data_IF_434706446760
#
_entry.id   IF_434706446760
#
_cell.length_a   1.000
_cell.length_b   1.000
_cell.length_c   1.000
_cell.angle_alpha   90.00
_cell.angle_beta   90.00
_cell.angle_gamma   90.00
#
_symmetry.space_group_name_H-M   'P 1'
#
loop_
_entity.id
_entity.type
_entity.pdbx_description
1 polymer ?
#
# COMPACT_ATOMS: atom_id res chain seq x y z
N UNK A 1 26.48 -14.69 40.97
CA UNK A 1 27.02 -13.59 40.11
C UNK A 1 26.28 -14.48 38.66
N UNK A 2 26.59 -15.17 37.84
CA UNK A 2 26.39 -15.53 36.67
C UNK A 2 24.49 -15.22 36.00
N UNK A 3 23.84 -15.96 37.14
CA UNK A 3 22.52 -16.18 36.90
C UNK A 3 21.74 -14.76 36.94
N UNK A 4 22.00 -14.02 37.81
CA UNK A 4 21.54 -12.62 37.91
C UNK A 4 22.20 -12.16 36.61
N UNK A 5 23.16 -12.11 36.10
CA UNK A 5 23.52 -11.60 35.15
C UNK A 5 22.94 -11.50 33.66
N UNK A 6 22.37 -12.84 33.37
CA UNK A 6 21.69 -13.29 32.48
C UNK A 6 19.80 -13.34 32.52
N UNK A 7 19.65 -13.14 33.88
CA UNK A 7 18.23 -12.63 34.40
C UNK A 7 18.74 -11.26 33.85
N UNK A 8 19.24 -9.96 34.15
CA UNK A 8 19.00 -8.94 33.87
C UNK A 8 19.61 -8.62 32.01
N UNK A 9 20.32 -9.22 31.98
CA UNK A 9 20.30 -9.41 29.96
C UNK A 9 19.10 -9.56 29.51
N UNK A 10 17.91 -10.79 29.89
CA UNK A 10 17.02 -11.40 29.43
C UNK A 10 16.02 -10.14 29.56
N UNK A 11 16.12 -9.50 30.87
CA UNK A 11 14.98 -8.27 30.70
C UNK A 11 15.39 -7.01 30.14
N UNK A 12 16.35 -6.92 29.61
CA UNK A 12 16.88 -6.01 28.87
C UNK A 12 15.89 -6.19 27.44
N UNK A 13 16.49 -7.16 26.97
CA UNK A 13 15.84 -7.67 25.67
C UNK A 13 14.69 -7.95 25.68
N UNK A 14 13.97 -8.14 26.52
CA UNK A 14 12.46 -8.02 26.74
C UNK A 14 11.61 -6.66 26.22
N UNK A 15 12.37 -5.90 27.22
CA UNK A 15 12.25 -4.27 27.02
C UNK A 15 12.21 -3.71 26.27
N UNK A 16 13.53 -3.78 25.62
CA UNK A 16 13.81 -3.32 24.11
C UNK A 16 13.09 -3.91 23.07
N UNK A 17 12.51 -5.29 22.98
CA UNK A 17 11.61 -5.88 22.05
C UNK A 17 10.11 -5.19 22.48
N UNK A 18 10.09 -5.24 23.58
CA UNK A 18 8.41 -4.99 23.67
C UNK A 18 8.45 -3.25 23.35
N UNK A 19 9.63 -2.25 23.36
CA UNK A 19 9.61 -1.27 22.55
C UNK A 19 9.58 -0.96 21.94
N UNK A 20 10.38 -1.72 20.89
CA UNK A 20 10.55 -1.29 19.27
C UNK A 20 9.45 -1.75 18.65
N UNK A 21 8.56 -3.14 19.02
CA UNK A 21 7.36 -3.63 19.24
C UNK A 21 6.02 -2.06 19.18
N UNK A 22 6.05 -1.78 20.49
CA UNK A 22 5.55 -0.63 20.61
C UNK A 22 5.47 0.81 19.55
N UNK A 23 6.81 1.02 19.24
CA UNK A 23 7.00 2.14 18.48
C UNK A 23 6.89 1.73 17.22
N UNK A 24 6.92 1.13 16.72
CA UNK A 24 7.02 0.16 15.22
C UNK A 24 5.39 0.02 14.82
N UNK A 25 4.52 -0.04 15.47
CA UNK A 25 3.11 -0.50 15.46
C UNK A 25 2.22 0.84 16.08
N UNK A 26 2.80 2.15 16.01
CA UNK A 26 2.28 2.96 16.70
C UNK A 26 1.30 3.73 15.18
N UNK A 27 -0.37 3.71 15.35
CA UNK A 27 -1.14 4.03 14.41
C UNK A 27 -0.62 5.74 14.59
N UNK A 28 -0.35 5.82 12.96
CA UNK A 28 0.00 6.80 12.50
C UNK A 28 -1.07 7.88 12.27
N UNK A 29 -2.08 8.65 12.93
CA UNK A 29 -2.80 9.29 12.80
C UNK A 29 -2.73 9.78 11.30
N UNK A 30 -3.90 9.53 10.39
CA UNK A 30 -4.05 10.03 8.53
C UNK A 30 -4.31 11.78 8.71
N UNK A 31 -3.00 12.67 7.91
CA UNK A 31 -2.70 13.46 8.02
C UNK A 31 -4.28 13.67 7.37
N UNK A 32 -5.34 14.58 7.66
CA UNK A 32 -6.87 15.17 6.95
C UNK A 32 -6.03 15.75 5.79
N UNK A 33 -6.49 15.27 4.39
CA UNK A 33 -6.11 15.40 2.97
C UNK A 33 -7.56 16.37 2.68
N UNK A 34 -7.53 17.16 1.95
CA UNK A 34 -8.36 18.15 1.37
C UNK A 34 -8.38 17.51 0.12
N UNK A 35 -9.94 17.57 -0.69
CA UNK A 35 -9.68 17.29 -1.66
C UNK A 35 -9.01 17.86 -3.21
N UNK A 36 -8.02 19.19 -2.72
CA UNK A 36 -7.45 20.17 -2.94
C UNK A 36 -5.85 19.54 -3.04
N UNK A 37 -5.82 18.76 -2.32
CA UNK A 37 -4.65 18.52 -2.13
C UNK A 37 -4.36 17.01 -2.66
N UNK A 38 -5.30 15.86 -2.74
CA UNK A 38 -5.37 14.79 -3.94
C UNK A 38 -5.47 15.16 -5.35
N UNK A 39 -6.06 16.65 -5.58
CA UNK A 39 -5.86 16.54 -6.93
C UNK A 39 -4.18 17.38 -7.57
N UNK A 40 -3.61 18.03 -6.35
CA UNK A 40 -2.54 18.70 -6.32
C UNK A 40 -1.36 17.19 -6.64
N UNK A 41 -1.94 16.61 -5.39
CA UNK A 41 -1.21 15.04 -5.69
C UNK A 41 -1.10 14.18 -7.00
N UNK A 42 -2.18 14.24 -7.93
CA UNK A 42 -2.11 13.16 -8.94
C UNK A 42 -1.81 14.31 -10.23
N UNK A 43 -1.65 15.83 -10.22
CA UNK A 43 -1.07 16.57 -11.21
C UNK A 43 0.62 16.35 -10.41
N UNK A 44 0.93 16.23 -9.61
CA UNK A 44 2.37 15.67 -9.35
C UNK A 44 2.68 14.32 -9.74
N UNK A 45 1.94 13.41 -9.34
CA UNK A 45 2.54 12.07 -9.65
C UNK A 45 1.88 11.56 -11.07
N UNK A 46 1.45 12.86 -11.98
CA UNK A 46 1.13 12.26 -13.54
C UNK A 46 -0.21 11.32 -13.37
N UNK A 47 -0.72 10.97 -12.67
CA UNK A 47 -2.23 10.52 -12.60
C UNK A 47 -3.38 11.20 -12.83
N UNK A 48 -4.56 10.50 -12.98
CA UNK A 48 -5.64 11.14 -13.09
C UNK A 48 -6.42 10.57 -12.31
N UNK A 49 -7.15 11.20 -11.17
CA UNK A 49 -8.26 10.74 -10.39
C UNK A 49 -9.43 10.18 -11.61
N UNK A 50 -10.14 9.46 -11.18
CA UNK A 50 -11.69 9.06 -11.44
C UNK A 50 -12.41 8.53 -10.48
N UNK A 51 -13.76 8.69 -10.45
CA UNK A 51 -14.86 8.60 -9.83
C UNK A 51 -15.24 7.64 -9.69
N UNK A 52 -16.19 7.04 -9.01
CA UNK A 52 -16.84 5.59 -8.49
C UNK A 52 -17.65 5.23 -9.94
N UNK A 53 -18.07 6.02 -10.45
CA UNK A 53 -19.67 6.13 -11.48
C UNK A 53 -18.48 5.86 -13.40
N UNK A 54 -17.80 6.91 -13.09
CA UNK A 54 -16.67 6.73 -14.38
C UNK A 54 -15.76 5.23 -14.36
N UNK A 55 -14.95 4.83 -13.22
CA UNK A 55 -14.97 3.18 -12.97
C UNK A 55 -15.86 2.66 -13.41
N UNK A 56 -17.12 2.31 -12.72
CA UNK A 56 -18.29 1.38 -13.08
C UNK A 56 -18.43 1.36 -14.40
N UNK A 57 -18.40 2.63 -15.11
CA UNK A 57 -18.94 2.70 -16.85
C UNK A 57 -17.96 1.72 -17.43
N UNK A 58 -16.73 2.26 -17.01
CA UNK A 58 -15.57 1.68 -17.99
C UNK A 58 -15.27 0.20 -17.84
N UNK A 59 -15.72 -0.33 -16.74
CA UNK A 59 -15.06 -1.56 -15.99
C UNK A 59 -16.57 -2.34 -16.67
N UNK A 60 -17.82 -1.96 -16.93
CA UNK A 60 -19.14 -2.49 -17.43
C UNK A 60 -18.57 -2.82 -19.07
N UNK A 61 -18.07 -1.63 -20.23
CA UNK A 61 -17.75 -1.59 -21.40
C UNK A 61 -16.86 -2.64 -21.81
N UNK A 62 -15.60 -2.55 -20.77
CA UNK A 62 -14.98 -3.69 -21.45
C UNK A 62 -13.78 -3.63 -20.02
N UNK A 63 -14.05 -4.79 -19.59
CA UNK A 63 -13.40 -5.05 -18.09
C UNK A 63 -12.09 -5.32 -18.58
N UNK A 64 -11.96 -6.43 -19.70
CA UNK A 64 -10.23 -6.54 -20.33
C UNK A 64 -8.64 -5.56 -20.56
N UNK A 65 -9.88 -4.40 -21.29
CA UNK A 65 -8.61 -3.72 -20.99
C UNK A 65 -8.55 -2.42 -19.63
N UNK A 66 -8.78 -3.07 -19.06
CA UNK A 66 -8.81 -2.45 -17.49
C UNK A 66 -8.20 -2.77 -16.81
N UNK A 67 -7.02 -2.94 -16.56
CA UNK A 67 -6.24 -3.20 -14.86
C UNK A 67 -6.95 -2.48 -13.52
N UNK A 68 -7.54 -3.48 -12.81
CA UNK A 68 -7.60 -2.57 -11.19
C UNK A 68 -6.47 -3.50 -10.60
N UNK A 69 -5.56 -2.23 -9.82
CA UNK A 69 -4.85 -2.66 -8.87
C UNK A 69 -5.24 -2.47 -7.48
N UNK A 70 -5.27 -2.82 -6.79
CA UNK A 70 -5.69 -2.95 -5.04
C UNK A 70 -4.12 -2.98 -4.65
N UNK A 71 -3.79 -1.69 -3.72
CA UNK A 71 -2.58 -1.42 -3.06
C UNK A 71 -2.84 -1.89 -1.71
N UNK A 72 -3.82 -2.27 -1.14
CA UNK A 72 -3.99 -2.67 0.10
C UNK A 72 -2.85 -3.87 0.67
N UNK A 73 -3.32 -3.93 1.96
CA UNK A 73 -2.72 -5.00 2.58
C UNK A 73 -3.34 -6.28 2.27
N UNK A 74 -2.68 -7.52 1.77
CA UNK A 74 -3.36 -9.03 1.35
C UNK A 74 -4.32 -9.31 2.26
N UNK A 75 -4.68 -8.92 3.81
CA UNK A 75 -5.83 -9.76 4.44
C UNK A 75 -6.82 -8.60 4.27
N UNK A 76 -6.89 -7.77 3.68
CA UNK A 76 -7.58 -6.55 3.04
C UNK A 76 -8.13 -7.08 2.36
N UNK A 77 -7.43 -7.51 1.01
CA UNK A 77 -8.12 -7.61 -0.45
C UNK A 77 -9.16 -9.15 -0.32
N UNK A 78 -8.61 -9.91 1.10
CA UNK A 78 -9.36 -11.31 0.59
C UNK A 78 -10.51 -10.61 1.29
N UNK A 79 -10.56 -10.12 2.46
CA UNK A 79 -12.36 -9.77 2.70
C UNK A 79 -12.86 -9.18 2.23
N UNK A 80 -12.20 -8.59 1.12
CA UNK A 80 -13.26 -7.74 -0.18
C UNK A 80 -12.73 -7.16 -0.87
N UNK A 81 -12.82 -7.21 -2.51
CA UNK A 81 -12.35 -6.29 -3.05
C UNK A 81 -13.06 -6.64 -4.30
N UNK A 82 -12.25 -5.29 -5.41
CA UNK A 82 -13.08 -5.42 -6.80
C UNK A 82 -13.26 -6.23 -7.55
N UNK A 83 -14.18 -7.29 -8.18
CA UNK A 83 -14.03 -8.65 -8.73
C UNK A 83 -12.83 -8.00 -10.21
N UNK A 84 -12.06 -9.29 -10.59
CA UNK A 84 -10.73 -8.90 -11.22
C UNK A 84 -9.55 -8.14 -10.67
N UNK A 85 -9.81 -7.17 -9.81
CA UNK A 85 -9.16 -6.79 -9.25
C UNK A 85 -7.70 -7.61 -8.83
N UNK A 86 -6.01 -7.34 -9.22
CA UNK A 86 -5.23 -8.27 -8.67
C UNK A 86 -4.55 -7.32 -8.00
N UNK A 87 -4.01 -7.68 -6.59
CA UNK A 87 -3.03 -7.31 -5.37
C UNK A 87 -1.88 -7.00 -5.46
N UNK A 88 -1.58 -5.65 -5.44
CA UNK A 88 -0.35 -5.37 -5.15
C UNK A 88 -0.34 -4.45 -3.79
N UNK A 89 0.20 -5.20 -2.65
CA UNK A 89 0.32 -4.42 -1.72
C UNK A 89 2.03 -3.23 -1.59
N UNK A 90 1.38 -2.17 -1.26
CA UNK A 90 2.38 -1.21 -1.68
C UNK A 90 2.33 -0.06 -0.64
N UNK A 91 3.47 0.25 0.55
CA UNK A 91 3.76 1.16 1.93
C UNK A 91 4.11 2.08 1.11
N UNK A 92 2.92 3.54 1.45
CA UNK A 92 3.04 4.82 1.02
C UNK A 92 4.57 5.24 1.33
N UNK A 93 5.68 5.15 1.29
CA UNK A 93 6.71 5.47 1.77
C UNK A 93 7.68 5.43 0.33
N UNK A 94 8.28 6.10 0.90
CA UNK A 94 9.72 6.38 -0.55
C UNK A 94 10.62 5.25 -0.44
N UNK A 95 11.05 4.35 0.44
CA UNK A 95 11.75 3.28 0.50
C UNK A 95 11.06 2.20 0.13
N UNK A 96 9.49 2.11 0.49
CA UNK A 96 8.87 1.17 -0.42
C UNK A 96 8.67 1.07 -1.73
N UNK A 97 8.47 2.22 -2.65
CA UNK A 97 8.67 2.91 -3.58
C UNK A 97 9.70 2.40 -4.56
N UNK A 98 10.97 2.62 -3.87
CA UNK A 98 12.46 2.84 -4.49
C UNK A 98 12.06 1.32 -4.85
N UNK A 99 12.03 0.16 -3.78
CA UNK A 99 12.10 -0.86 -3.26
C UNK A 99 11.29 -1.84 -4.47
N UNK A 100 10.16 -1.78 -4.55
CA UNK A 100 9.12 -2.20 -4.75
C UNK A 100 9.50 -2.12 -6.26
N UNK A 101 9.68 -0.59 -7.08
CA UNK A 101 9.63 -0.51 -8.34
C UNK A 101 10.04 -1.60 -9.54
N UNK A 102 10.98 -2.80 -9.52
CA UNK A 102 11.18 -3.76 -10.34
C UNK A 102 9.93 -4.50 -10.30
N UNK A 103 9.62 -4.96 -8.63
CA UNK A 103 8.19 -5.71 -8.94
C UNK A 103 7.21 -5.14 -9.48
N UNK A 104 6.82 -4.58 -8.87
CA UNK A 104 5.57 -3.01 -9.88
C UNK A 104 5.77 -3.12 -11.59
N UNK A 105 6.94 -2.97 -11.92
CA UNK A 105 6.70 -3.20 -13.75
C UNK A 105 6.46 -5.14 -13.97
N UNK A 106 7.21 -5.32 -13.58
CA UNK A 106 6.92 -6.79 -13.60
C UNK A 106 5.42 -7.52 -13.48
N UNK A 107 4.98 -7.16 -12.35
CA UNK A 107 3.53 -7.01 -12.15
C UNK A 107 2.59 -6.47 -13.22
N UNK A 108 2.92 -5.18 -13.61
CA UNK A 108 1.64 -4.74 -14.64
C UNK A 108 2.38 -5.27 -15.55
N UNK A 109 3.39 -5.75 -15.71
CA UNK A 109 3.57 -6.94 -17.47
C UNK A 109 4.13 -5.64 -18.95
N UNK A 110 3.95 -6.30 -19.64
CA UNK A 110 4.95 -5.41 -20.74
C UNK A 110 4.02 -4.50 -21.70
N UNK A 111 2.38 -5.03 -21.63
CA UNK A 111 1.37 -3.82 -21.90
C UNK A 111 1.68 -2.34 -21.58
N UNK A 112 2.24 -1.40 -21.63
CA UNK A 112 2.32 -0.01 -21.12
C UNK A 112 1.37 0.66 -21.72
N UNK A 113 0.15 0.24 -23.25
CA UNK A 113 -0.52 1.05 -23.06
C UNK A 113 -2.40 0.44 -22.79
N UNK A 114 -1.96 -0.55 -21.91
CA UNK A 114 -3.41 -0.53 -21.26
C UNK A 114 -3.74 0.76 -20.14
N UNK A 115 -5.13 0.75 -19.66
CA UNK A 115 -5.99 1.76 -18.90
C UNK A 115 -5.34 0.59 -17.20
N UNK A 116 -4.36 1.44 -16.20
CA UNK A 116 -4.34 0.68 -14.90
C UNK A 116 -5.09 1.75 -14.23
N UNK A 117 -5.98 0.99 -13.38
CA UNK A 117 -6.47 1.77 -12.42
C UNK A 117 -6.05 1.35 -10.36
N UNK A 118 -5.47 2.54 -9.88
CA UNK A 118 -5.12 1.86 -8.55
C UNK A 118 -6.06 2.37 -7.72
N UNK A 119 -6.05 1.71 -6.61
CA UNK A 119 -7.21 1.60 -5.40
C UNK A 119 -6.85 1.51 -4.16
#
# INVERSE_FOLDING_TARGET
MKVIRTVILALVVIGFTASALWFTNRSVAPKEATFEDVVAEAKMGGYKLINIEELAERYKKDSKQLLIVDTRQEWEYRTGHIKYALNFPMEPTWLSEWREKSALETFLGPDKNRSIVFY
#
